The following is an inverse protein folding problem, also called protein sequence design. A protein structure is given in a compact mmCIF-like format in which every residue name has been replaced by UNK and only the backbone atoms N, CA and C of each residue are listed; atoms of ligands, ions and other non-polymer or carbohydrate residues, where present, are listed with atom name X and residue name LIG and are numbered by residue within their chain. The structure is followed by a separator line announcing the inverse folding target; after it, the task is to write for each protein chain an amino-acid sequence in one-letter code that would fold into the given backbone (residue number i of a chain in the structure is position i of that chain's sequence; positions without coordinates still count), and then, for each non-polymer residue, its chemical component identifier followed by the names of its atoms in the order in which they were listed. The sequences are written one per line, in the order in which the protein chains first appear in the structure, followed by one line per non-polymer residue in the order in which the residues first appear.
data_IF_021326701489
#
_entry.id   IF_021326701489
#
_cell.length_a   1.000
_cell.length_b   1.000
_cell.length_c   1.000
_cell.angle_alpha   90.00
_cell.angle_beta   90.00
_cell.angle_gamma   90.00
#
_symmetry.space_group_name_H-M   'P 1'
#
loop_
_entity.id
_entity.type
_entity.pdbx_description
1 polymer ?
#
# COMPACT_ATOMS: atom_id res chain seq x y z
N UNK A 1 18.67 -9.10 -1.10
CA UNK A 1 17.56 -8.58 -0.65
C UNK A 1 17.35 -7.17 -1.72
N UNK A 2 16.15 -7.27 -2.19
CA UNK A 2 15.27 -6.16 -3.52
C UNK A 2 15.25 -4.70 -3.11
N UNK A 3 15.30 -4.72 -1.60
CA UNK A 3 14.90 -3.37 -0.72
C UNK A 3 14.78 -1.56 -1.43
N UNK A 4 15.85 -2.01 -2.13
CA UNK A 4 16.45 -0.70 -2.99
C UNK A 4 15.85 -0.36 -3.73
N UNK A 5 15.10 -1.57 -4.61
CA UNK A 5 13.91 -0.92 -5.26
C UNK A 5 12.50 -0.42 -5.03
N UNK A 6 12.38 -1.21 -3.90
CA UNK A 6 11.09 -1.18 -3.38
C UNK A 6 10.69 -0.46 -2.55
N UNK A 7 11.92 0.38 -2.01
CA UNK A 7 12.18 1.96 -1.85
C UNK A 7 11.67 3.01 -2.82
N UNK A 8 11.91 2.72 -4.00
CA UNK A 8 11.79 3.48 -5.09
C UNK A 8 10.30 3.24 -5.22
N UNK A 9 9.70 2.05 -5.33
CA UNK A 9 8.61 1.70 -5.34
C UNK A 9 7.72 2.76 -4.68
N UNK A 10 7.86 2.91 -2.80
CA UNK A 10 6.86 3.53 -2.09
C UNK A 10 7.16 4.60 -2.10
N UNK A 11 9.02 5.29 -2.97
CA UNK A 11 8.73 7.16 -3.17
C UNK A 11 7.53 6.98 -4.43
N UNK A 12 8.00 6.59 -5.06
CA UNK A 12 6.93 6.57 -6.32
C UNK A 12 6.04 6.72 -6.29
N UNK A 13 5.15 5.93 -4.99
CA UNK A 13 3.66 5.67 -4.81
C UNK A 13 3.44 7.24 -4.12
N UNK A 14 4.18 7.68 -2.99
CA UNK A 14 4.11 8.77 -2.59
C UNK A 14 4.16 9.95 -3.51
N UNK A 15 4.95 10.01 -4.43
CA UNK A 15 4.66 11.14 -5.55
C UNK A 15 3.61 11.21 -6.26
N UNK A 16 3.52 10.12 -6.96
CA UNK A 16 2.13 9.89 -7.42
C UNK A 16 0.81 10.27 -6.29
N UNK A 17 1.01 10.18 -4.88
CA UNK A 17 -0.43 10.73 -4.15
C UNK A 17 0.00 12.05 -4.14
N UNK A 18 1.03 12.78 -3.93
CA UNK A 18 0.73 14.19 -3.68
C UNK A 18 0.99 15.31 -4.76
N UNK A 19 1.28 14.35 -6.23
CA UNK A 19 0.63 15.19 -7.71
C UNK A 19 -0.82 14.93 -7.82
N UNK A 20 -1.41 13.63 -6.90
CA UNK A 20 -2.95 13.84 -7.38
C UNK A 20 -3.70 14.50 -6.20
N UNK A 21 -3.21 15.40 -5.18
CA UNK A 21 -3.70 16.38 -4.18
C UNK A 21 -3.64 17.78 -4.70
N UNK A 22 -2.71 18.21 -6.26
CA UNK A 22 -2.38 19.77 -6.34
C UNK A 22 -3.42 19.42 -7.53
N UNK A 23 -4.02 21.18 -7.14
CA UNK A 23 -5.74 21.59 -8.16
C UNK A 23 -5.54 21.96 -9.14
N UNK A 24 -4.69 22.79 -9.72
CA UNK A 24 -4.46 24.14 -10.25
C UNK A 24 -4.76 23.41 -12.17
N UNK A 25 -4.44 23.12 -12.81
CA UNK A 25 -4.81 22.98 -13.82
C UNK A 25 -5.86 22.03 -14.59
N UNK A 26 -5.99 21.34 -13.93
CA UNK A 26 -7.82 20.53 -14.26
C UNK A 26 -8.85 20.83 -14.22
N UNK A 27 -9.04 21.96 -13.31
CA UNK A 27 -10.30 22.40 -13.23
C UNK A 27 -10.76 23.42 -14.07
N UNK A 28 -9.46 23.60 -15.16
CA UNK A 28 -9.83 24.69 -15.89
C UNK A 28 -10.59 24.09 -17.62
N UNK A 29 -9.61 23.20 -17.30
CA UNK A 29 -10.37 21.93 -18.71
C UNK A 29 -11.89 21.57 -18.90
N UNK A 30 -12.12 21.08 -17.53
CA UNK A 30 -13.29 20.88 -17.40
C UNK A 30 -14.58 21.67 -16.85
N UNK A 31 -14.15 22.65 -16.98
CA UNK A 31 -15.14 24.25 -16.48
C UNK A 31 -15.21 24.73 -18.20
N UNK A 32 -13.90 24.63 -19.02
CA UNK A 32 -14.34 25.15 -20.13
C UNK A 32 -15.45 23.78 -20.88
N UNK A 33 -15.26 22.77 -20.64
CA UNK A 33 -16.05 21.86 -21.53
C UNK A 33 -16.95 21.44 -21.30
N UNK A 34 -17.88 21.72 -19.80
CA UNK A 34 -19.26 22.05 -18.66
C UNK A 34 -19.84 22.89 -19.75
N UNK A 35 -18.76 24.09 -20.27
CA UNK A 35 -19.58 25.52 -20.80
C UNK A 35 -20.53 25.02 -22.58
N UNK A 36 -19.80 23.82 -22.78
CA UNK A 36 -19.89 23.39 -23.91
C UNK A 36 -21.20 22.65 -24.11
N UNK A 37 -21.93 21.89 -23.40
CA UNK A 37 -23.12 21.43 -22.97
C UNK A 37 -24.30 21.76 -22.94
N UNK A 38 -25.81 21.14 -23.20
CA UNK A 38 -26.83 22.24 -23.00
C UNK A 38 -27.39 21.72 -21.69
N UNK A 39 -27.39 22.70 -20.67
CA UNK A 39 -28.28 22.40 -19.71
C UNK A 39 -28.90 21.53 -19.16
N UNK A 40 -29.47 21.13 -19.90
CA UNK A 40 -30.56 19.79 -19.55
C UNK A 40 -29.65 18.53 -19.11
N UNK A 41 -28.35 18.60 -20.11
CA UNK A 41 -27.74 17.44 -20.14
C UNK A 41 -25.86 17.21 -18.95
N UNK A 42 -26.15 18.63 -18.63
CA UNK A 42 -25.32 19.14 -17.40
C UNK A 42 -25.29 17.81 -16.13
N UNK A 43 -25.44 17.05 -16.03
CA UNK A 43 -25.35 16.21 -14.86
C UNK A 43 -24.26 16.73 -13.97
N UNK A 44 -24.23 16.85 -12.22
CA UNK A 44 -23.92 17.52 -11.63
C UNK A 44 -22.38 16.79 -11.34
N UNK A 45 -21.53 16.78 -12.39
CA UNK A 45 -20.14 15.82 -11.95
C UNK A 45 -18.93 16.71 -11.13
N UNK A 46 -19.78 17.85 -11.07
CA UNK A 46 -17.87 18.73 -10.56
C UNK A 46 -17.61 19.43 -9.57
N UNK A 47 -18.60 19.16 -8.23
CA UNK A 47 -18.48 19.33 -7.06
C UNK A 47 -18.20 18.18 -5.67
N UNK A 48 -18.76 17.38 -5.66
CA UNK A 48 -18.55 16.03 -4.57
C UNK A 48 -17.45 15.10 -4.54
N UNK A 49 -17.15 15.10 -6.08
CA UNK A 49 -16.08 13.71 -6.39
C UNK A 49 -14.74 13.98 -6.82
N UNK A 50 -13.98 14.67 -6.98
CA UNK A 50 -13.26 15.31 -6.66
C UNK A 50 -12.45 15.05 -5.37
N UNK A 51 -13.76 14.76 -4.34
CA UNK A 51 -13.18 15.56 -2.75
C UNK A 51 -13.12 13.63 -2.92
N UNK A 52 -13.37 12.64 -3.29
CA UNK A 52 -13.15 11.30 -3.22
C UNK A 52 -11.66 10.76 -3.22
N UNK A 53 -11.22 10.68 -3.96
CA UNK A 53 -9.77 10.32 -4.12
C UNK A 53 -9.07 11.30 -3.37
N UNK A 54 -9.03 12.56 -3.45
CA UNK A 54 -8.12 13.40 -3.08
C UNK A 54 -8.20 13.39 -1.35
N UNK A 55 -9.68 13.13 -0.33
CA UNK A 55 -9.55 12.75 0.52
C UNK A 55 -8.91 11.17 0.77
N UNK A 56 -9.09 10.16 0.56
CA UNK A 56 -8.26 9.07 0.60
C UNK A 56 -6.70 9.34 0.28
N UNK A 57 -5.92 10.10 -0.77
CA UNK A 57 -4.86 10.32 -1.36
C UNK A 57 -4.43 10.78 0.11
N UNK A 58 -4.95 11.85 0.52
CA UNK A 58 -4.64 12.62 1.68
C UNK A 58 -4.22 11.75 2.96
N UNK A 59 -5.04 10.94 3.08
CA UNK A 59 -4.42 9.79 4.40
C UNK A 59 -3.71 8.46 3.94
N UNK A 60 -3.54 8.62 2.63
CA UNK A 60 -2.64 7.63 2.36
C UNK A 60 -1.29 7.78 2.53
N UNK A 61 -0.89 9.60 2.58
CA UNK A 61 -0.08 10.00 2.66
C UNK A 61 1.07 9.70 3.80
N UNK A 62 0.44 9.71 5.19
CA UNK A 62 1.17 9.15 6.81
C UNK A 62 1.16 7.64 6.43
N UNK A 63 0.47 6.90 5.73
CA UNK A 63 0.46 5.46 5.56
C UNK A 63 1.90 5.09 5.24
N UNK A 64 2.21 5.97 3.54
CA UNK A 64 3.22 5.58 2.74
C UNK A 64 4.44 5.97 3.68
N UNK A 65 4.42 7.48 4.49
CA UNK A 65 5.43 7.45 5.16
C UNK A 65 5.95 7.03 6.40
N UNK A 66 4.68 6.42 6.94
CA UNK A 66 4.84 5.58 8.39
C UNK A 66 5.40 3.93 7.50
N UNK A 67 5.24 3.89 6.61
CA UNK A 67 5.66 2.18 6.36
C UNK A 67 7.11 2.94 5.59
N UNK A 68 7.42 3.72 5.33
CA UNK A 68 8.85 3.93 4.51
C UNK A 68 9.56 4.10 5.76
N UNK A 69 9.21 4.90 6.78
CA UNK A 69 9.94 5.32 8.09
C UNK A 69 10.61 4.01 9.11
N UNK A 70 9.51 2.85 8.75
CA UNK A 70 9.42 1.69 9.29
C UNK A 70 10.85 0.74 8.78
N UNK A 71 10.87 0.74 7.44
CA UNK A 71 11.34 -0.26 6.78
C UNK A 71 12.92 0.43 6.46
N UNK A 72 13.25 1.90 7.07
CA UNK A 72 14.46 2.48 7.13
C UNK A 72 14.66 2.19 8.38
N UNK A 73 14.20 2.35 9.79
CA UNK A 73 15.05 2.17 10.84
C UNK A 73 15.34 0.86 10.85
N UNK A 74 14.54 -0.07 10.29
CA UNK A 74 15.17 -2.02 10.64
C UNK A 74 15.94 -2.12 9.58
N UNK A 75 16.59 -1.47 8.63
CA UNK A 75 17.17 -1.54 7.68
C UNK A 75 18.75 -0.87 8.23
N UNK A 76 18.69 0.58 8.57
CA UNK A 76 19.87 1.05 8.99
C UNK A 76 20.56 0.84 9.86
N UNK A 77 20.26 -0.44 10.58
CA UNK A 77 20.91 -0.91 11.85
C UNK A 77 21.26 -2.57 11.78
N UNK A 78 20.56 -3.02 10.88
CA UNK A 78 20.47 -4.24 10.40
C UNK A 78 21.01 -5.06 8.91
N UNK A 79 21.57 -3.85 8.31
CA UNK A 79 21.73 -4.70 7.11
C UNK A 79 23.02 -3.47 6.38
N UNK A 80 23.74 -2.43 6.80
CA UNK A 80 24.33 -1.53 5.73
C UNK A 80 26.02 -1.23 6.16
N UNK A 81 26.19 -1.94 7.64
CA UNK A 81 27.93 -2.00 7.51
C UNK A 81 28.38 -2.88 8.77
N UNK A 82 29.06 -3.43 8.17
CA UNK A 82 30.14 -4.38 9.00
C UNK A 82 28.96 -5.73 10.06
N UNK A 83 28.97 -6.95 9.63
CA UNK A 83 28.84 -8.31 10.00
C UNK A 83 27.49 -7.98 11.36
N UNK A 84 26.43 -8.28 10.52
CA UNK A 84 25.21 -9.09 12.11
C UNK A 84 26.13 -10.28 11.86
N UNK A 85 26.21 -10.45 13.32
CA UNK A 85 25.79 -12.44 13.54
C UNK A 85 24.76 -13.00 13.13
N UNK A 86 24.30 -12.53 11.73
CA UNK A 86 22.91 -12.64 10.88
C UNK A 86 23.20 -14.15 10.90
N UNK A 87 23.45 -15.13 11.18
CA UNK A 87 23.66 -16.50 10.84
C UNK A 87 24.08 -17.48 11.91
N UNK A 88 23.53 -17.42 13.39
CA UNK A 88 23.42 -18.06 14.63
C UNK A 88 21.52 -18.12 15.15
N UNK A 89 21.25 -17.02 14.94
CA UNK A 89 19.74 -17.19 15.79
C UNK A 89 18.73 -17.26 14.52
N UNK A 90 18.36 -16.91 13.43
CA UNK A 90 17.09 -16.80 12.29
C UNK A 90 17.28 -18.26 11.69
N UNK A 91 16.01 -18.78 11.69
CA UNK A 91 15.61 -19.78 10.51
C UNK A 91 15.57 -19.01 9.21
N UNK A 92 15.69 -20.23 8.20
CA UNK A 92 15.65 -19.51 6.79
C UNK A 92 14.37 -18.88 6.53
N UNK A 93 12.85 -18.84 7.05
CA UNK A 93 11.97 -18.61 6.85
C UNK A 93 11.83 -17.55 7.77
N UNK A 94 12.42 -17.05 9.06
CA UNK A 94 12.53 -15.55 9.46
C UNK A 94 13.10 -14.70 8.30
N UNK A 95 14.27 -15.16 7.88
CA UNK A 95 15.10 -14.44 6.97
C UNK A 95 14.16 -14.14 5.60
N UNK A 96 13.57 -15.14 5.44
CA UNK A 96 12.40 -14.91 3.91
C UNK A 96 11.76 -14.31 4.07
N UNK A 97 10.80 -14.23 5.30
CA UNK A 97 9.93 -13.35 6.40
C UNK A 97 10.02 -12.00 5.53
N UNK A 98 10.91 -12.07 6.34
CA UNK A 98 11.87 -10.24 6.95
C UNK A 98 12.34 -9.49 5.14
N UNK A 99 12.87 -10.26 4.56
CA UNK A 99 13.40 -10.16 2.76
C UNK A 99 11.85 -9.89 2.14
N UNK A 100 10.88 -9.94 2.21
CA UNK A 100 10.06 -10.14 0.99
C UNK A 100 8.83 -8.92 1.87
N UNK A 101 9.06 -8.69 3.23
CA UNK A 101 7.88 -8.46 3.62
C UNK A 101 7.98 -6.63 2.97
N UNK A 102 8.96 -6.22 3.05
CA UNK A 102 9.26 -4.14 2.14
C UNK A 102 8.47 -4.68 0.91
N UNK A 103 8.64 -5.97 -0.03
CA UNK A 103 8.02 -5.70 -1.45
C UNK A 103 6.07 -6.20 -1.24
N UNK A 104 5.72 -7.17 -0.11
CA UNK A 104 4.60 -7.32 0.09
C UNK A 104 3.52 -6.01 0.52
N UNK A 105 4.83 -4.80 1.53
CA UNK A 105 4.23 -3.64 1.87
C UNK A 105 3.54 -2.47 0.50
N UNK A 106 4.67 -2.60 -0.10
CA UNK A 106 5.14 -2.01 -1.40
C UNK A 106 4.23 -2.37 -2.44
N UNK A 107 3.80 -3.63 -2.65
CA UNK A 107 2.60 -4.10 -3.18
C UNK A 107 1.12 -3.78 -3.03
N UNK A 108 0.89 -3.78 -1.18
CA UNK A 108 -0.08 -3.14 -1.28
C UNK A 108 -0.31 -1.73 -1.23
N UNK A 109 0.30 -0.79 -0.84
CA UNK A 109 0.29 0.30 -1.33
C UNK A 109 -0.35 0.67 -2.87
N UNK A 110 1.09 0.11 -3.27
CA UNK A 110 0.38 0.36 -4.86
C UNK A 110 -1.00 -0.37 -5.01
N UNK A 111 -1.55 -1.39 -5.26
CA UNK A 111 -2.89 -1.54 -4.97
C UNK A 111 -3.60 -1.02 -4.38
N UNK A 112 -3.69 -0.34 -3.04
CA UNK A 112 -4.56 1.08 -3.06
C UNK A 112 -4.69 2.13 -3.66
N UNK A 113 -2.93 2.55 -4.10
CA UNK A 113 -3.09 3.54 -4.99
C UNK A 113 -4.17 3.48 -6.08
N UNK A 114 -3.84 2.30 -6.72
CA UNK A 114 -4.44 2.11 -8.44
C UNK A 114 -6.00 2.00 -7.88
N UNK A 115 -6.99 1.34 -6.50
CA UNK A 115 -8.18 1.88 -6.24
C UNK A 115 -8.92 3.27 -5.58
N UNK A 116 -7.50 3.74 -5.44
CA UNK A 116 -7.79 5.37 -5.36
C UNK A 116 -8.40 6.42 -6.23
N UNK A 117 -7.18 6.17 -7.87
CA UNK A 117 -7.60 6.25 -8.95
C UNK A 117 -8.91 6.01 -9.59
N UNK A 118 -9.12 4.66 -9.86
CA UNK A 118 -10.47 4.29 -10.05
C UNK A 118 -11.54 5.09 -9.04
N UNK A 119 -11.74 5.37 -8.03
CA UNK A 119 -12.69 5.35 -7.24
C UNK A 119 -13.53 6.63 -7.89
N UNK A 120 -12.80 7.44 -8.39
CA UNK A 120 -13.72 8.87 -9.25
C UNK A 120 -13.85 8.16 -10.63
N UNK A 121 -13.85 7.33 -11.05
CA UNK A 121 -14.06 6.65 -12.27
C UNK A 121 -14.94 6.12 -12.98
N UNK A 122 -14.94 4.69 -11.53
CA UNK A 122 -15.87 3.80 -11.90
C UNK A 122 -16.97 3.41 -10.79
N UNK A 123 -16.75 4.28 -9.41
CA UNK A 123 -17.90 4.55 -8.64
C UNK A 123 -18.61 3.12 -7.89
N UNK A 124 -18.21 1.90 -8.34
CA UNK A 124 -18.41 0.89 -7.53
C UNK A 124 -18.24 0.52 -6.49
N UNK A 125 -19.29 0.24 -5.72
CA UNK A 125 -18.82 0.10 -3.70
C UNK A 125 -17.96 -0.88 -3.57
N UNK A 126 -17.50 -2.12 -4.87
CA UNK A 126 -16.91 -3.12 -5.19
C UNK A 126 -15.30 -2.48 -4.97
N UNK A 127 -15.45 -1.16 -5.85
CA UNK A 127 -13.63 -0.83 -5.52
C UNK A 127 -12.97 -0.66 -4.36
N UNK A 128 -14.65 0.34 -3.15
CA UNK A 128 -14.24 0.69 -2.36
C UNK A 128 -13.89 -0.03 -0.94
N UNK A 129 -14.43 -1.68 -1.42
CA UNK A 129 -14.28 -3.28 -0.28
C UNK A 129 -13.57 -3.09 -0.67
N UNK A 130 -12.68 -3.49 -2.03
CA UNK A 130 -11.33 -3.59 -2.07
C UNK A 130 -10.02 -3.00 -1.53
N UNK A 131 -10.49 -1.45 -1.78
CA UNK A 131 -9.28 -0.94 -1.24
C UNK A 131 -9.01 -0.75 0.57
N UNK A 132 -10.62 -1.46 1.08
CA UNK A 132 -10.78 -1.85 2.78
C UNK A 132 -9.94 -3.27 2.54
N UNK A 133 -9.89 -3.89 1.75
CA UNK A 133 -9.38 -5.44 1.96
C UNK A 133 -7.71 -5.39 2.15
N UNK A 134 -7.41 -4.47 1.04
CA UNK A 134 -6.00 -4.05 0.79
C UNK A 134 -5.68 -3.49 2.01
N UNK A 135 -6.33 -2.59 2.53
CA UNK A 135 -6.04 -1.32 3.74
C UNK A 135 -5.37 -2.87 5.47
N UNK A 136 -6.73 -3.91 5.17
CA UNK A 136 -6.60 -4.31 6.32
C UNK A 136 -5.58 -5.24 6.28
N UNK A 137 -5.20 -5.59 5.35
CA UNK A 137 -4.18 -6.98 5.02
C UNK A 137 -2.45 -6.17 5.22
N UNK A 138 -2.57 -4.62 4.66
CA UNK A 138 -1.28 -3.76 4.90
C UNK A 138 -0.78 -3.57 6.53
N UNK A 139 -2.25 -3.82 7.56
CA UNK A 139 -2.23 -3.43 8.38
C UNK A 139 -1.05 -4.80 9.15
N UNK A 140 -1.64 -6.03 8.81
CA UNK A 140 -0.95 -6.98 9.17
C UNK A 140 0.54 -7.47 8.78
N UNK A 141 0.80 -6.70 7.94
CA UNK A 141 2.51 -6.95 7.30
C UNK A 141 3.50 -6.39 8.11
N UNK A 142 3.13 -5.68 9.04
CA UNK A 142 4.43 -4.72 10.22
C UNK A 142 4.82 -6.10 11.36
N UNK A 143 3.28 -7.21 11.69
CA UNK A 143 3.66 -8.16 12.73
C UNK A 143 4.94 -8.89 13.04
N UNK A 144 4.89 -9.67 11.62
CA UNK A 144 6.28 -10.85 11.66
C UNK A 144 7.33 -9.88 11.41
N UNK A 145 7.97 -8.88 10.48
CA UNK A 145 8.38 -8.62 10.84
C UNK A 145 9.25 -7.67 11.53
N UNK A 146 8.37 -7.00 12.52
CA UNK A 146 8.37 -6.53 13.92
C UNK A 146 8.65 -7.75 14.77
N UNK A 147 8.26 -8.40 15.09
CA UNK A 147 8.93 -9.58 15.59
C UNK A 147 9.68 -9.97 15.82
N UNK A 148 10.26 -10.35 14.08
CA UNK A 148 11.88 -10.67 13.65
C UNK A 148 12.78 -9.69 14.17
N UNK A 149 12.79 -8.63 14.09
CA UNK A 149 14.02 -7.49 14.26
C UNK A 149 13.55 -7.49 15.79
N UNK A 150 12.78 -7.58 16.91
CA UNK A 150 12.57 -7.31 18.47
C UNK A 150 13.23 -8.92 18.81
N UNK A 151 13.63 -10.09 18.11
CA UNK A 151 13.74 -11.08 18.47
C UNK A 151 15.37 -11.36 18.51
N UNK A 152 15.99 -11.09 17.08
CA UNK A 152 16.71 -11.47 16.48
C UNK A 152 18.27 -9.94 16.10
N UNK A 153 17.14 -9.29 15.74
CA UNK A 153 18.10 -7.99 15.11
C UNK A 153 18.40 -7.06 16.77
N UNK A 154 17.77 -6.11 17.61
CA UNK A 154 17.45 -5.81 18.75
C UNK A 154 18.84 -6.51 19.53
N UNK A 155 18.99 -7.59 19.90
CA UNK A 155 19.96 -7.83 21.20
C UNK A 155 20.97 -8.15 20.45
N UNK A 156 21.17 -8.10 19.22
CA UNK A 156 22.73 -8.23 18.36
C UNK A 156 23.41 -6.56 18.16
N UNK A 157 22.47 -5.42 19.03
CA UNK A 157 22.96 -3.90 19.34
C UNK A 157 23.59 -4.22 20.67
N UNK A 158 24.44 -3.78 20.89
CA UNK A 158 25.58 -3.54 21.99
C UNK A 158 24.62 -2.26 22.86
N UNK A 159 24.72 -2.18 24.07
CA UNK A 159 24.05 -0.94 24.71
C UNK A 159 25.51 -0.38 24.75
N UNK A 160 24.77 1.04 24.42
CA UNK A 160 25.70 2.30 24.76
C UNK A 160 26.01 2.39 26.54
N UNK A 161 26.86 2.77 26.93
CA UNK A 161 27.03 2.64 28.60
C UNK A 161 25.88 3.89 28.75
N UNK A 162 24.79 3.67 29.18
CA UNK A 162 23.64 4.22 29.88
C UNK A 162 22.43 4.55 28.29
N UNK A 163 22.25 3.97 27.60
CA UNK A 163 21.68 3.44 26.35
C UNK A 163 20.82 2.21 26.41
N UNK A 164 19.77 2.19 27.16
CA UNK A 164 19.26 0.61 26.81
C UNK A 164 18.45 0.67 25.72
N UNK A 165 19.31 -0.05 24.83
CA UNK A 165 19.03 -0.04 23.59
C UNK A 165 17.39 -0.87 22.94
N UNK A 166 17.31 -2.02 24.00
CA UNK A 166 16.23 -2.63 23.34
C UNK A 166 14.99 -2.02 24.47
N UNK A 167 14.83 -1.21 25.12
CA UNK A 167 14.10 -0.56 25.66
C UNK A 167 13.86 0.42 24.84
N UNK A 168 14.52 1.19 23.78
CA UNK A 168 14.28 1.75 22.78
C UNK A 168 13.97 1.74 21.86
N UNK A 169 13.88 0.30 21.27
CA UNK A 169 13.70 -0.19 20.18
C UNK A 169 11.96 -0.51 20.22
N UNK A 170 11.84 -1.36 21.56
CA UNK A 170 10.32 -1.64 22.14
C UNK A 170 9.59 -0.38 22.26
N UNK A 171 9.95 0.33 22.95
CA UNK A 171 9.37 1.82 23.10
C UNK A 171 8.97 2.48 21.47
N UNK A 172 9.69 2.80 20.50
CA UNK A 172 9.51 2.72 19.49
C UNK A 172 8.48 2.30 18.43
N UNK A 173 8.65 0.63 18.77
CA UNK A 173 7.76 -0.16 17.73
C UNK A 173 6.52 0.05 18.48
N UNK A 174 6.30 -0.11 19.63
CA UNK A 174 4.79 0.79 19.84
C UNK A 174 4.33 1.71 19.66
N UNK A 175 4.71 2.66 20.17
CA UNK A 175 4.56 3.94 19.55
C UNK A 175 4.49 3.86 17.52
N UNK A 176 5.17 3.54 16.95
CA UNK A 176 4.98 3.33 16.03
C UNK A 176 3.66 2.55 15.10
N UNK A 177 3.82 1.53 15.98
CA UNK A 177 2.11 0.73 15.84
C UNK A 177 0.92 1.46 16.40
N UNK A 178 1.18 2.29 17.24
CA UNK A 178 -0.03 3.11 17.22
C UNK A 178 -0.63 4.17 16.14
N UNK A 179 0.68 5.09 15.86
CA UNK A 179 0.47 5.96 14.85
C UNK A 179 0.40 5.13 13.32
N UNK A 180 0.69 3.77 13.40
CA UNK A 180 0.66 2.95 11.58
C UNK A 180 -1.39 2.79 11.81
N UNK A 181 -1.57 2.13 12.85
CA UNK A 181 -2.74 1.79 13.21
C UNK A 181 -3.68 2.74 12.80
N UNK A 182 -3.75 4.29 13.54
CA UNK A 182 -4.45 5.29 13.47
C UNK A 182 -4.57 5.87 11.61
N UNK A 183 -3.40 5.78 11.31
CA UNK A 183 -3.49 6.21 10.29
C UNK A 183 -4.10 5.48 8.90
N UNK A 184 -4.14 3.90 9.30
CA UNK A 184 -4.74 3.06 8.48
C UNK A 184 -6.30 2.69 8.31
N UNK A 185 -6.77 3.09 10.29
CA UNK A 185 -7.63 2.78 10.41
C UNK A 185 -8.64 4.27 9.70
N UNK A 186 -7.99 5.42 10.00
CA UNK A 186 -8.33 6.42 9.71
C UNK A 186 -8.53 6.35 7.69
N UNK A 187 -8.00 5.88 6.93
CA UNK A 187 -8.28 5.55 5.73
C UNK A 187 -9.16 4.58 5.01
N UNK A 188 -9.42 3.56 6.24
CA UNK A 188 -10.37 2.68 6.16
C UNK A 188 -11.65 2.92 6.54
N UNK A 189 -11.94 3.82 7.20
CA UNK A 189 -13.20 4.48 7.55
C UNK A 189 -14.00 5.42 6.60
N UNK A 190 -12.50 6.30 6.09
CA UNK A 190 -12.62 7.45 5.00
C UNK A 190 -13.46 6.32 4.11
N UNK A 191 -13.07 5.13 3.83
CA UNK A 191 -13.16 4.46 2.60
C UNK A 191 -14.79 3.63 2.51
N UNK A 192 -15.28 3.33 4.17
CA UNK A 192 -16.37 2.51 4.47
C UNK A 192 -17.52 4.05 4.61
N UNK A 193 -16.72 5.09 4.95
CA UNK A 193 -18.00 6.10 4.85
C UNK A 193 -18.43 6.85 3.16
N UNK A 194 -17.52 6.75 2.55
CA UNK A 194 -17.79 6.85 1.03
C UNK A 194 -18.57 5.99 0.27
N UNK A 195 -17.67 4.72 0.61
CA UNK A 195 -19.13 3.31 0.18
C UNK A 195 -20.12 3.53 0.77
N UNK A 196 -20.87 3.88 1.77
CA UNK A 196 -22.11 4.63 2.79
C UNK A 196 -22.93 5.56 2.44
N UNK A 197 -22.08 6.55 1.75
CA UNK A 197 -22.85 7.58 0.92
C UNK A 197 -23.18 7.78 -0.17
N UNK A 198 -21.92 6.62 -1.05
CA UNK A 198 -22.40 6.44 -2.48
C UNK A 198 -24.02 5.52 -2.84
N UNK A 199 -24.89 6.33 -2.24
CA UNK A 199 -26.58 5.65 -2.79
C UNK A 199 -26.53 5.63 -3.83
N UNK A 200 -26.70 4.42 -4.52
CA UNK A 200 -26.88 4.03 -6.20
C UNK A 200 -28.61 4.66 -6.33
N UNK A 201 -28.51 5.50 -6.77
CA UNK A 201 -29.57 6.07 -7.95
C UNK A 201 -29.51 5.11 -9.79
N UNK A 202 -29.76 3.98 -9.63
CA UNK A 202 -30.18 3.26 -10.50
C UNK A 202 -30.57 4.48 -11.59
N UNK A 203 -30.04 4.95 -12.61
CA UNK A 203 -30.60 5.27 -13.93
C UNK A 203 -31.53 4.14 -14.69
N UNK A 204 -32.83 4.05 -14.37
CA UNK A 204 -33.61 3.28 -15.13
C UNK A 204 -33.44 3.99 -16.27
N UNK A 205 -32.95 2.24 -17.26
CA UNK A 205 -33.16 2.62 -18.72
C UNK A 205 -31.59 2.40 -19.19
N UNK A 206 -30.46 1.98 -18.71
CA UNK A 206 -29.40 1.52 -18.97
C UNK A 206 -29.38 0.33 -19.21
N UNK A 207 -29.24 -0.27 -20.19
CA UNK A 207 -28.86 -1.98 -19.98
C UNK A 207 -27.31 -1.58 -19.96
N UNK A 208 -27.14 -2.61 -18.73
CA UNK A 208 -26.13 -3.34 -18.56
C UNK A 208 -24.88 -3.95 -19.83
N UNK A 209 -24.28 -3.23 -20.76
CA UNK A 209 -22.82 -3.24 -21.26
C UNK A 209 -21.76 -3.25 -20.42
N UNK A 210 -21.24 -4.82 -19.93
CA UNK A 210 -20.48 -5.54 -19.26
C UNK A 210 -19.16 -5.69 -20.11
N UNK A 211 -18.26 -4.51 -19.81
CA UNK A 211 -16.93 -4.69 -20.88
C UNK A 211 -15.99 -4.91 -19.03
N UNK A 212 -15.60 -6.31 -19.08
CA UNK A 212 -14.90 -7.19 -18.59
C UNK A 212 -13.21 -6.83 -19.49
N UNK A 213 -12.80 -5.85 -18.98
CA UNK A 213 -11.24 -5.93 -19.26
C UNK A 213 -10.65 -5.69 -17.98
N UNK A 214 -10.08 -6.67 -17.98
CA UNK A 214 -8.83 -6.69 -16.98
C UNK A 214 -8.17 -4.99 -16.72
N UNK A 215 -8.44 -4.73 -15.71
CA UNK A 215 -7.23 -4.13 -14.86
C UNK A 215 -6.03 -4.59 -14.49
N UNK A 216 -5.06 -5.79 -15.78
CA UNK A 216 -3.70 -5.36 -15.50
C UNK A 216 -2.63 -4.69 -15.42
N UNK A 217 -2.55 -3.96 -14.53
CA UNK A 217 -2.02 -2.94 -14.55
C UNK A 217 -0.35 -3.43 -14.05
N UNK A 218 0.29 -3.93 -15.53
CA UNK A 218 1.74 -4.15 -15.64
C UNK A 218 2.36 -5.08 -14.63
N UNK A 219 1.96 -6.32 -14.54
CA UNK A 219 2.93 -7.24 -13.88
C UNK A 219 3.42 -8.13 -14.86
N UNK A 220 5.04 -7.75 -15.05
CA UNK A 220 5.40 -8.46 -16.00
C UNK A 220 5.46 -9.76 -15.58
N UNK A 221 4.94 -10.63 -16.30
CA UNK A 221 5.09 -11.87 -16.45
C UNK A 221 6.42 -12.05 -16.98
N UNK A 222 7.61 -12.49 -16.52
CA UNK A 222 8.71 -12.37 -16.86
C UNK A 222 8.59 -14.48 -16.98
N UNK A 223 8.53 -14.69 -18.31
CA UNK A 223 8.36 -16.04 -19.07
C UNK A 223 10.07 -16.26 -18.19
N UNK A 224 9.62 -18.06 -17.59
CA UNK A 224 10.91 -18.92 -17.55
C UNK A 224 10.31 -20.16 -18.05
N UNK A 225 10.43 -20.68 -19.46
CA UNK A 225 9.84 -21.86 -19.85
C UNK A 225 11.25 -22.46 -19.79
N UNK A 226 11.39 -23.32 -19.28
CA UNK A 226 12.20 -24.83 -19.62
C UNK A 226 11.29 -26.41 -18.73
N UNK A 227 11.42 -26.89 -19.56
CA UNK A 227 10.64 -28.12 -18.93
C UNK A 227 11.25 -29.34 -18.48
N UNK A 228 11.61 -29.58 -17.28
CA UNK A 228 12.30 -30.93 -16.61
C UNK A 228 11.75 -31.27 -15.73
N UNK A 229 11.05 -32.39 -15.76
CA UNK A 229 10.43 -33.37 -15.19
C UNK A 229 10.56 -34.14 -15.72
N UNK A 230 10.87 -35.59 -15.29
CA UNK A 230 11.15 -37.06 -15.46
C UNK A 230 12.62 -37.70 -14.90
N UNK A 231 11.73 -39.23 -14.12
CA UNK A 231 12.17 -39.47 -13.61
C UNK A 231 12.59 -39.57 -12.17
N UNK A 232 12.09 -39.72 -11.19
CA UNK A 232 11.98 -41.50 -10.66
C UNK A 232 10.99 -41.84 -9.97
N UNK A 233 10.43 -42.96 -10.35
CA UNK A 233 9.43 -44.25 -9.97
C UNK A 233 9.52 -45.14 -8.75
N UNK A 234 9.07 -44.95 -7.57
CA UNK A 234 8.92 -45.63 -6.62
C UNK A 234 9.35 -47.20 -6.76
N UNK A 235 10.40 -47.56 -5.72
CA UNK A 235 10.23 -48.68 -4.59
C UNK A 235 11.23 -49.37 -4.42
N UNK A 236 11.36 -49.66 -3.07
CA UNK A 236 12.29 -50.33 -2.21
C UNK A 236 14.01 -50.07 -2.00
#
# INVERSE_FOLDING_TARGET
MRWPFEFKCIDTVLLKVVDSIAPEDRMLESSEMDRLLPEDDRVPHGRLHWNSAKALSTLMIPVIKLSRLYFNKISVRGISNKSLPLSIGMCSQQIATLAHSLGLVSDDLQGILCLVYAVDLIHTPSTLTQLIEIAERLHNRFEAPSSIFLAHMVPSIPDTEGFPTRNYYESWIVSFNTQRTIAIDNLIDCARTLRREGRYVPLEGSKSIFYQKSLTCGMAQSHLNSPIFGLFNTRL
#
